data_IF_868925542159
#
_entry.id   IF_868925542159
#
_cell.length_a   1.000
_cell.length_b   1.000
_cell.length_c   1.000
_cell.angle_alpha   90.00
_cell.angle_beta   90.00
_cell.angle_gamma   90.00
#
_symmetry.space_group_name_H-M   'P 1'
#
loop_
_entity.id
_entity.type
_entity.pdbx_description
1 polymer ?
#
# COMPACT_ATOMS: atom_id res chain seq x y z
N UNK A 1 -16.19 30.47 12.90
CA UNK A 1 -16.50 29.77 13.84
C UNK A 1 -15.46 28.77 14.36
N UNK A 2 -14.75 28.23 14.71
CA UNK A 2 -13.87 27.76 14.82
C UNK A 2 -14.44 26.46 16.26
N UNK A 3 -13.71 25.16 15.93
CA UNK A 3 -13.88 24.06 16.83
C UNK A 3 -12.64 23.74 17.14
N UNK A 4 -11.90 23.74 18.39
CA UNK A 4 -10.71 23.59 18.52
C UNK A 4 -10.28 22.27 19.16
N UNK A 5 -11.38 21.50 19.13
CA UNK A 5 -11.17 19.49 19.94
C UNK A 5 -11.83 19.50 18.95
N UNK A 6 -11.68 19.32 17.45
CA UNK A 6 -11.46 18.50 16.17
C UNK A 6 -10.41 17.49 15.93
N UNK A 7 -10.67 16.08 16.50
CA UNK A 7 -10.62 15.52 16.60
C UNK A 7 -10.09 14.06 15.29
N UNK A 8 -8.84 13.24 15.22
CA UNK A 8 -8.89 13.07 13.73
C UNK A 8 -8.23 11.68 14.71
N UNK A 9 -8.28 10.54 14.17
CA UNK A 9 -7.29 8.87 14.48
C UNK A 9 -6.35 8.70 13.24
N UNK A 10 -5.45 8.77 13.52
CA UNK A 10 -4.69 7.98 12.63
C UNK A 10 -3.93 6.65 13.43
N UNK A 11 -4.15 5.82 13.11
CA UNK A 11 -3.81 4.08 13.64
C UNK A 11 -4.41 4.24 15.19
N UNK A 12 -3.76 3.91 15.85
CA UNK A 12 -3.98 3.81 18.04
C UNK A 12 -4.19 5.45 17.98
N UNK A 13 -3.40 6.55 17.33
CA UNK A 13 -3.11 7.85 17.93
C UNK A 13 -4.33 8.54 17.52
N UNK A 14 -4.37 9.38 18.34
CA UNK A 14 -6.11 10.87 17.87
C UNK A 14 -5.06 11.99 18.36
N UNK A 15 -5.16 12.67 16.92
CA UNK A 15 -5.03 13.86 17.22
C UNK A 15 -5.73 15.25 16.60
N UNK A 16 -5.70 16.20 17.74
CA UNK A 16 -6.69 16.77 18.37
C UNK A 16 -5.74 18.31 17.20
N UNK A 17 -6.51 18.43 16.30
CA UNK A 17 -6.35 19.78 15.69
C UNK A 17 -7.78 20.90 15.41
N UNK A 18 -7.33 22.58 15.70
CA UNK A 18 -7.87 23.42 15.22
C UNK A 18 -8.80 23.31 13.75
N UNK A 19 -10.27 23.04 13.13
CA UNK A 19 -10.95 23.51 12.54
C UNK A 19 -11.51 24.66 12.54
N UNK A 20 -11.37 25.66 11.76
CA UNK A 20 -11.75 26.96 11.65
C UNK A 20 -12.86 27.15 10.44
N UNK A 21 -14.25 27.94 10.21
CA UNK A 21 -14.77 27.95 8.82
C UNK A 21 -14.88 29.60 9.14
N UNK A 22 -14.39 29.70 7.83
CA UNK A 22 -15.46 31.41 7.56
C UNK A 22 -16.50 31.66 6.83
N UNK A 23 -17.25 32.07 7.20
CA UNK A 23 -18.39 32.40 6.73
C UNK A 23 -18.66 33.38 6.17
N UNK A 24 -19.60 33.92 5.17
CA UNK A 24 -20.28 35.20 4.62
C UNK A 24 -21.51 36.12 5.03
N UNK A 25 -21.67 37.14 4.75
CA UNK A 25 -22.79 37.62 5.62
C UNK A 25 -24.19 36.54 5.72
N UNK A 26 -24.80 35.44 5.34
CA UNK A 26 -25.31 34.72 4.69
C UNK A 26 -25.26 33.41 5.05
N UNK A 27 -24.69 33.55 6.50
CA UNK A 27 -23.81 31.84 6.87
C UNK A 27 -23.78 31.36 5.90
N UNK A 28 -23.42 31.23 4.84
CA UNK A 28 -22.73 30.64 3.81
C UNK A 28 -21.19 30.26 4.12
N UNK A 29 -20.56 28.98 3.27
CA UNK A 29 -19.09 28.76 3.77
C UNK A 29 -18.61 28.86 2.69
N UNK A 30 -17.35 29.65 3.54
CA UNK A 30 -16.37 30.72 2.06
C UNK A 30 -15.30 29.58 2.19
N UNK A 31 -14.61 29.28 3.36
CA UNK A 31 -13.41 28.42 3.39
C UNK A 31 -13.48 27.63 4.89
N UNK A 32 -12.51 26.92 4.63
CA UNK A 32 -11.85 26.07 6.18
C UNK A 32 -10.90 25.78 6.19
N UNK A 33 -10.31 26.00 7.26
CA UNK A 33 -9.15 26.17 7.62
C UNK A 33 -8.38 25.15 8.71
N UNK A 34 -7.65 24.67 8.56
CA UNK A 34 -6.95 23.78 9.25
C UNK A 34 -5.92 23.52 9.55
N UNK A 35 -4.88 24.55 9.85
CA UNK A 35 -3.49 24.85 9.21
C UNK A 35 -2.81 23.42 9.91
N UNK A 36 -3.03 22.80 10.77
CA UNK A 36 -2.36 21.89 11.91
C UNK A 36 -2.90 20.17 11.84
N UNK A 37 -3.88 20.13 11.08
CA UNK A 37 -4.10 19.00 10.51
C UNK A 37 -3.12 17.93 10.32
N UNK A 38 -2.88 17.20 11.39
CA UNK A 38 -1.88 16.17 10.90
C UNK A 38 -2.42 15.23 9.53
N UNK A 39 -1.55 15.15 8.65
CA UNK A 39 -1.33 13.90 7.33
C UNK A 39 -1.25 12.81 8.59
N UNK A 40 -2.15 11.98 8.32
CA UNK A 40 -2.03 10.34 8.90
C UNK A 40 -1.13 9.67 8.12
N UNK A 41 0.48 10.03 7.39
CA UNK A 41 0.90 9.09 6.60
C UNK A 41 1.38 7.53 7.11
N UNK A 42 1.05 7.01 6.49
CA UNK A 42 1.50 5.84 6.53
C UNK A 42 2.52 5.31 5.69
N UNK A 43 4.35 5.74 6.21
CA UNK A 43 5.40 5.83 5.66
C UNK A 43 5.70 4.05 5.75
N UNK A 44 5.71 2.61 4.83
CA UNK A 44 6.07 1.68 4.88
C UNK A 44 6.21 0.97 3.49
N UNK A 45 7.62 0.14 3.59
CA UNK A 45 8.11 -0.58 2.24
C UNK A 45 7.37 -1.85 2.61
N UNK A 46 6.90 -2.22 1.51
CA UNK A 46 6.49 -3.75 1.73
C UNK A 46 6.56 -4.37 0.58
N UNK A 47 7.62 -5.51 0.72
CA UNK A 47 8.35 -6.75 -0.34
C UNK A 47 7.80 -8.12 0.39
N UNK A 48 6.79 -8.45 -1.18
CA UNK A 48 6.22 -9.40 -0.95
C UNK A 48 6.50 -10.73 -1.71
N UNK A 49 7.20 -11.19 -0.75
CA UNK A 49 7.69 -12.79 -1.86
C UNK A 49 6.88 -14.17 -2.17
N UNK A 50 6.73 -14.34 -3.48
CA UNK A 50 5.69 -14.86 -3.86
C UNK A 50 6.46 -16.32 -4.48
N UNK A 51 6.11 -17.69 -3.69
CA UNK A 51 6.61 -18.79 -4.39
C UNK A 51 5.58 -19.25 -5.39
N UNK A 52 6.46 -19.09 -7.05
CA UNK A 52 5.51 -19.28 -8.07
C UNK A 52 6.40 -21.15 -8.88
N UNK A 53 6.58 -21.86 -7.96
CA UNK A 53 6.91 -23.62 -8.49
C UNK A 53 5.56 -23.70 -9.10
N UNK A 54 5.85 -24.90 -9.24
CA UNK A 54 4.99 -25.73 -9.84
C UNK A 54 3.95 -26.63 -9.28
N UNK A 55 4.41 -26.32 -7.91
CA UNK A 55 3.25 -27.26 -6.77
C UNK A 55 2.82 -26.34 -6.42
N UNK A 56 2.57 -24.32 -6.73
CA UNK A 56 1.73 -24.24 -6.07
C UNK A 56 0.49 -23.81 -7.67
N UNK A 57 -0.73 -24.11 -7.40
CA UNK A 57 -1.70 -24.45 -7.93
C UNK A 57 -3.23 -24.48 -7.31
N UNK A 58 -4.54 -23.50 -7.53
CA UNK A 58 -4.45 -22.85 -9.04
C UNK A 58 -3.78 -21.35 -8.43
N UNK A 59 -3.18 -20.44 -9.50
CA UNK A 59 -2.69 -19.50 -9.37
C UNK A 59 -4.04 -18.20 -8.52
N UNK A 60 -4.81 -18.23 -9.32
CA UNK A 60 -5.84 -17.22 -9.06
C UNK A 60 -6.19 -17.26 -7.15
N UNK A 61 -5.61 -17.39 -6.41
CA UNK A 61 -5.58 -18.10 -5.03
C UNK A 61 -5.00 -17.25 -4.37
N UNK A 62 -3.44 -17.05 -5.14
CA UNK A 62 -2.77 -16.29 -4.45
C UNK A 62 -2.64 -14.69 -5.05
N UNK A 63 -2.80 -14.77 -6.42
CA UNK A 63 -3.91 -13.17 -7.16
C UNK A 63 -4.56 -12.58 -5.55
N UNK A 64 -5.41 -13.29 -5.89
CA UNK A 64 -6.74 -12.90 -4.37
C UNK A 64 -6.33 -12.74 -3.46
N UNK A 65 -5.67 -14.07 -2.52
CA UNK A 65 -4.59 -13.40 -1.44
C UNK A 65 -4.27 -12.09 -1.92
N UNK A 66 -2.93 -11.61 -2.84
CA UNK A 66 -2.54 -10.52 -2.91
C UNK A 66 -3.14 -9.49 -3.29
N UNK A 67 -4.25 -9.63 -3.86
CA UNK A 67 -5.19 -8.22 -4.52
C UNK A 67 -5.81 -8.21 -2.69
N UNK A 68 -6.21 -8.87 -2.02
CA UNK A 68 -6.85 -8.57 -0.17
C UNK A 68 -5.69 -7.99 0.58
N UNK A 69 -5.16 -8.46 0.85
CA UNK A 69 -3.50 -7.91 1.45
C UNK A 69 -3.03 -6.59 0.81
N UNK A 70 -2.55 -6.26 -0.07
CA UNK A 70 -2.65 -4.83 -0.97
C UNK A 70 -4.01 -3.70 -0.89
N UNK A 71 -4.99 -4.42 -0.68
CA UNK A 71 -5.93 -3.49 -0.76
C UNK A 71 -6.11 -2.91 0.54
N UNK A 72 -5.56 -3.29 1.90
CA UNK A 72 -5.87 -3.09 3.07
C UNK A 72 -4.86 -1.67 3.29
N UNK A 73 -3.47 -1.35 2.12
CA UNK A 73 -2.74 -0.53 2.54
C UNK A 73 -2.96 1.09 1.79
N UNK A 74 -3.07 1.79 2.51
CA UNK A 74 -2.91 3.47 1.67
C UNK A 74 -1.65 3.30 0.87
N UNK A 75 -2.21 2.77 -0.45
CA UNK A 75 -0.47 3.15 -1.14
C UNK A 75 -0.82 4.59 -1.83
N UNK A 76 0.50 5.22 -1.97
CA UNK A 76 0.79 6.45 -2.62
C UNK A 76 2.29 7.03 -3.00
N UNK A 77 2.90 7.85 -3.55
CA UNK A 77 3.82 8.72 -3.61
C UNK A 77 3.91 9.06 -1.81
N UNK A 78 4.78 8.66 -1.31
CA UNK A 78 5.48 9.20 0.15
C UNK A 78 4.47 8.70 1.32
N UNK A 79 3.76 7.82 0.58
CA UNK A 79 2.72 6.90 1.77
C UNK A 79 3.54 5.46 1.56
N UNK A 80 2.71 4.10 1.60
CA UNK A 80 2.94 2.74 1.73
C UNK A 80 3.32 2.39 -0.07
N UNK A 81 4.65 1.87 -0.31
CA UNK A 81 4.93 1.56 -1.18
C UNK A 81 5.10 -0.38 -1.42
N UNK A 82 4.96 -0.70 -2.73
CA UNK A 82 4.81 -2.45 -2.41
C UNK A 82 5.75 -2.71 -3.64
N UNK A 83 6.57 -3.61 -3.52
CA UNK A 83 7.59 -4.39 -4.41
C UNK A 83 6.82 -5.63 -4.49
N UNK A 84 6.96 -6.38 -5.65
CA UNK A 84 6.80 -7.98 -5.37
C UNK A 84 7.66 -8.12 -6.31
N UNK A 85 8.28 -9.93 -5.90
CA UNK A 85 8.98 -10.90 -5.66
C UNK A 85 8.79 -12.06 -6.06
N UNK A 86 8.96 -13.27 -7.64
CA UNK A 86 8.27 -14.24 -7.64
C UNK A 86 9.61 -15.20 -7.31
N UNK A 87 9.80 -16.01 -6.55
CA UNK A 87 10.64 -17.52 -6.75
C UNK A 87 10.28 -18.84 -7.16
N UNK A 88 10.95 -19.49 -7.77
CA UNK A 88 11.15 -20.92 -7.98
C UNK A 88 12.41 -21.66 -8.11
N UNK A 89 12.49 -21.97 -9.40
CA UNK A 89 14.20 -22.04 -9.75
C UNK A 89 15.29 -20.79 -9.71
N UNK A 90 14.77 -19.85 -10.11
CA UNK A 90 15.21 -18.50 -9.80
C UNK A 90 14.62 -16.89 -9.10
N UNK A 91 14.59 -16.25 -8.65
CA UNK A 91 14.29 -14.84 -7.64
C UNK A 91 13.65 -13.79 -9.33
N UNK A 92 12.68 -13.97 -9.43
CA UNK A 92 11.81 -12.92 -10.28
C UNK A 92 11.78 -11.42 -9.57
N UNK A 93 12.27 -10.06 -9.93
CA UNK A 93 11.39 -9.39 -9.55
C UNK A 93 10.43 -8.29 -10.62
N UNK A 94 9.15 -9.10 -10.26
CA UNK A 94 7.36 -8.43 -10.81
C UNK A 94 7.75 -7.22 -11.20
N UNK A 95 7.77 -6.63 -9.76
CA UNK A 95 7.92 -4.94 -9.95
C UNK A 95 8.93 -4.57 -8.81
N UNK A 96 9.04 -3.17 -8.74
CA UNK A 96 9.84 -2.46 -8.17
C UNK A 96 9.15 -1.34 -6.66
N UNK A 97 9.81 -1.01 -5.93
CA UNK A 97 8.87 -0.06 -5.03
C UNK A 97 8.58 0.76 -5.64
N UNK A 98 7.63 1.44 -5.53
CA UNK A 98 6.70 2.94 -6.26
C UNK A 98 6.78 2.67 -7.39
N UNK A 99 6.95 1.59 -8.49
CA UNK A 99 6.81 1.17 -9.52
C UNK A 99 4.81 1.35 -9.73
N UNK A 100 4.16 1.05 -8.80
CA UNK A 100 3.10 0.89 -8.83
C UNK A 100 2.29 2.09 -7.63
N UNK A 101 2.33 3.76 -8.12
CA UNK A 101 2.22 4.58 -7.01
C UNK A 101 0.67 4.72 -6.79
N UNK A 102 -0.29 4.29 -7.00
CA UNK A 102 -1.22 3.92 -6.42
C UNK A 102 -2.57 2.66 -6.66
N UNK A 103 -3.00 2.23 -5.48
CA UNK A 103 -3.82 1.24 -4.94
C UNK A 103 -4.64 0.85 -6.26
N UNK A 104 -4.87 1.20 -7.29
CA UNK A 104 -5.52 1.08 -8.72
C UNK A 104 -4.63 0.53 -9.48
N UNK A 105 -3.15 0.57 -9.71
CA UNK A 105 -2.20 0.20 -10.74
C UNK A 105 -1.76 -0.72 -10.26
N UNK A 106 -1.73 -0.83 -8.28
CA UNK A 106 -1.42 -2.09 -7.89
C UNK A 106 -2.03 -3.29 -7.90
N UNK A 107 -3.44 -3.03 -7.95
CA UNK A 107 -4.40 -4.38 -7.59
C UNK A 107 -4.79 -4.84 -8.87
N UNK A 108 -4.57 -3.78 -10.25
CA UNK A 108 -3.93 -4.14 -11.36
C UNK A 108 -3.31 -5.13 -11.87
N UNK A 109 -1.86 -4.54 -11.38
CA UNK A 109 -0.27 -5.90 -11.18
C UNK A 109 -0.69 -6.95 -10.80
N UNK A 110 -1.54 -6.88 -9.56
CA UNK A 110 -1.48 -8.15 -8.94
C UNK A 110 -2.46 -9.20 -9.24
N UNK A 111 -3.82 -8.62 -10.27
CA UNK A 111 -4.76 -9.92 -10.75
C UNK A 111 -4.21 -10.13 -12.50
N UNK A 112 -2.95 -9.16 -12.50
CA UNK A 112 -2.59 -9.75 -14.19
C UNK A 112 -0.93 -10.30 -13.84
N UNK A 113 -0.47 -10.50 -12.58
CA UNK A 113 1.06 -11.85 -12.30
C UNK A 113 0.31 -12.44 -12.66
N UNK A 114 2.01 -13.61 -13.71
CA UNK A 114 1.40 -14.95 -14.33
C UNK A 114 2.65 -15.54 -13.13
N UNK A 115 2.34 -16.60 -12.81
CA UNK A 115 3.12 -17.39 -12.09
C UNK A 115 4.34 -18.05 -12.89
N UNK A 116 5.79 -17.89 -12.58
CA UNK A 116 6.98 -17.91 -13.05
C UNK A 116 6.65 -19.46 -13.38
N UNK A 117 6.56 -20.40 -13.07
CA UNK A 117 6.55 -21.57 -13.51
C UNK A 117 8.11 -22.58 -13.07
N UNK A 118 8.33 -23.46 -12.57
CA UNK A 118 9.79 -24.05 -11.78
C UNK A 118 9.18 -25.54 -11.08
N UNK A 119 10.33 -26.28 -11.35
CA UNK A 119 10.35 -27.73 -10.45
C UNK A 119 11.03 -27.54 -9.29
N UNK A 120 11.67 -26.43 -9.33
CA UNK A 120 12.55 -26.14 -7.55
C UNK A 120 11.57 -25.06 -7.13
N UNK A 121 11.55 -25.04 -5.83
CA UNK A 121 11.40 -23.94 -4.54
C UNK A 121 12.23 -23.50 -4.09
N UNK A 122 13.45 -22.30 -4.62
CA UNK A 122 14.57 -21.98 -4.00
C UNK A 122 13.95 -20.74 -2.34
N UNK A 123 12.89 -21.39 -1.26
CA UNK A 123 12.75 -20.13 -0.34
C UNK A 123 13.82 -19.81 0.14
N UNK A 124 15.00 -20.48 0.26
CA UNK A 124 15.85 -19.87 0.80
C UNK A 124 17.09 -18.93 0.07
N UNK A 125 16.91 -19.28 -1.26
CA UNK A 125 17.42 -18.00 -1.71
C UNK A 125 16.85 -17.60 -2.10
N UNK A 126 15.64 -17.28 -2.08
CA UNK A 126 14.69 -15.89 -2.48
C UNK A 126 14.66 -14.90 -1.20
N UNK A 127 14.57 -15.44 0.48
CA UNK A 127 14.84 -14.49 1.51
C UNK A 127 16.08 -14.11 1.61
N UNK A 128 17.23 -14.37 1.12
CA UNK A 128 18.83 -14.27 1.08
C UNK A 128 18.79 -13.11 0.02
N UNK A 129 18.10 -13.11 -1.13
CA UNK A 129 17.98 -12.05 -2.45
C UNK A 129 17.15 -11.00 -2.35
N UNK A 130 15.86 -11.51 -1.37
CA UNK A 130 14.77 -10.27 -1.44
C UNK A 130 15.39 -9.18 -0.21
N UNK A 131 16.30 -8.52 -1.21
CA UNK A 131 17.02 -7.09 -0.29
C UNK A 131 16.39 -6.03 -1.61
N UNK A 132 16.05 -5.30 -0.81
CA UNK A 132 16.03 -3.64 -1.85
C UNK A 132 16.48 -2.29 -1.06
N UNK A 133 17.32 -1.76 -2.06
CA UNK A 133 18.49 -0.84 -1.76
C UNK A 133 17.83 0.10 -2.12
#
# INVERSE_FOLDING_TARGET
ACAPLWSQQCGTSVFSSGRCVQLDQELQLVATMAPTAQRCSTFMDIVVVLDGSNSIYPWEEVQAFLGNVLARFFIGPGQTQVGVLQYGEHLVEEWALGQHPTAQSLLEAARNLTRQEGRETRTAMAIREAWWD
#
